data_IF_520952606658
#
_entry.id   IF_520952606658
#
_cell.length_a   1.000
_cell.length_b   1.000
_cell.length_c   1.000
_cell.angle_alpha   90.00
_cell.angle_beta   90.00
_cell.angle_gamma   90.00
#
_symmetry.space_group_name_H-M   'P 1'
#
loop_
_entity.id
_entity.type
_entity.pdbx_description
1 polymer ?
#
# COMPACT_ATOMS: atom_id res chain seq x y z
N UNK A 1 -5.32 9.77 13.84
CA UNK A 1 -4.16 9.23 13.59
C UNK A 1 -4.03 8.11 14.57
N UNK A 2 -4.16 7.07 13.63
CA UNK A 2 -3.69 5.35 14.45
C UNK A 2 -1.88 5.70 15.21
N UNK A 3 -1.85 5.30 16.10
CA UNK A 3 -0.65 5.51 16.92
C UNK A 3 -0.34 3.96 16.44
N UNK A 4 0.69 3.93 15.99
CA UNK A 4 1.52 2.55 15.95
C UNK A 4 2.89 2.39 17.03
N UNK A 5 2.72 2.98 17.81
CA UNK A 5 3.57 2.87 18.89
C UNK A 5 2.40 2.73 20.16
N UNK A 6 3.29 1.69 21.02
CA UNK A 6 2.76 1.00 22.14
C UNK A 6 3.41 1.47 23.24
N UNK A 7 2.48 2.08 24.20
CA UNK A 7 3.34 2.85 25.57
C UNK A 7 2.03 1.51 26.93
N UNK A 8 2.82 1.47 27.84
CA UNK A 8 2.60 0.80 29.12
C UNK A 8 2.76 1.74 30.09
N UNK A 9 1.88 1.10 30.89
CA UNK A 9 1.32 2.07 32.21
C UNK A 9 2.16 2.97 32.58
N UNK A 10 3.55 2.54 32.39
CA UNK A 10 5.12 3.46 32.95
C UNK A 10 5.24 4.37 32.07
N UNK A 11 4.38 5.09 30.93
CA UNK A 11 4.66 5.75 29.73
C UNK A 11 6.05 5.17 28.79
N UNK A 12 6.58 4.08 29.06
CA UNK A 12 7.61 3.49 27.87
C UNK A 12 6.75 3.09 27.08
N UNK A 13 7.66 3.72 25.90
CA UNK A 13 7.36 3.13 24.19
C UNK A 13 7.89 1.47 23.98
N UNK A 14 7.21 0.64 23.76
CA UNK A 14 7.42 -0.32 23.39
C UNK A 14 8.00 -0.17 21.37
N UNK A 15 8.65 -1.18 21.03
CA UNK A 15 9.15 -1.13 19.73
C UNK A 15 7.67 -0.70 19.09
N UNK A 16 7.73 -0.69 17.67
CA UNK A 16 6.51 -0.08 17.12
C UNK A 16 5.66 -1.66 16.56
N UNK A 17 4.69 -1.47 17.09
CA UNK A 17 3.51 -2.78 17.05
C UNK A 17 2.59 -3.05 15.79
N UNK A 18 2.27 -2.93 14.90
CA UNK A 18 0.95 -3.10 14.14
C UNK A 18 -0.13 -3.70 15.01
N UNK A 19 -0.94 -2.95 15.17
CA UNK A 19 -2.49 -3.83 15.05
C UNK A 19 -3.14 -4.55 14.51
N UNK A 20 -3.86 -5.31 15.03
CA UNK A 20 -4.73 -6.25 13.59
C UNK A 20 -5.48 -5.34 13.03
N UNK A 21 -5.28 -5.50 11.27
CA UNK A 21 -6.06 -4.79 10.40
C UNK A 21 -7.76 -5.18 10.57
N UNK A 22 -8.09 -4.05 10.29
CA UNK A 22 -9.29 -4.07 10.10
C UNK A 22 -10.00 -4.75 9.06
N UNK A 23 -9.69 -4.28 7.39
CA UNK A 23 -10.09 -5.27 6.49
C UNK A 23 -8.84 -5.18 5.90
N UNK A 24 -8.78 -6.46 4.91
CA UNK A 24 -7.82 -6.89 3.98
C UNK A 24 -7.92 -6.88 2.46
N UNK A 25 -7.36 -6.65 1.76
CA UNK A 25 -7.02 -7.53 0.15
C UNK A 25 -6.24 -8.29 -0.03
N UNK A 26 -6.45 -9.06 -0.63
CA UNK A 26 -5.61 -9.81 -1.15
C UNK A 26 -5.53 -9.84 -2.82
N UNK A 27 -4.65 -9.71 -3.57
CA UNK A 27 -4.51 -8.90 -5.12
C UNK A 27 -3.33 -9.66 -5.66
N UNK A 28 -3.60 -10.18 -6.70
CA UNK A 28 -2.60 -10.96 -7.60
C UNK A 28 -2.25 -10.14 -9.02
N UNK A 29 -0.68 -9.77 -8.92
CA UNK A 29 -0.94 -8.98 -10.41
C UNK A 29 -0.22 -10.20 -11.27
N UNK A 30 -0.60 -10.19 -11.95
CA UNK A 30 -0.15 -11.77 -13.21
C UNK A 30 1.11 -11.68 -13.84
N UNK A 31 1.18 -12.62 -14.22
CA UNK A 31 3.14 -13.25 -14.37
C UNK A 31 3.10 -11.87 -15.96
N UNK A 32 2.12 -11.66 -16.71
CA UNK A 32 1.71 -10.95 -17.64
C UNK A 32 0.88 -9.55 -16.79
N UNK A 33 1.69 -8.69 -16.52
CA UNK A 33 1.06 -8.09 -15.72
C UNK A 33 0.07 -7.12 -15.95
N UNK A 34 -0.80 -7.08 -15.19
CA UNK A 34 -2.15 -5.96 -15.68
C UNK A 34 -2.34 -5.37 -14.11
N UNK A 35 -2.71 -3.86 -14.41
CA UNK A 35 -2.92 -3.37 -13.50
C UNK A 35 -4.25 -3.45 -12.32
N UNK A 36 -4.42 -3.83 -11.11
CA UNK A 36 -5.37 -3.96 -10.47
C UNK A 36 -5.93 -2.97 -9.36
N UNK A 37 -7.16 -3.05 -9.44
CA UNK A 37 -7.84 -1.26 -8.74
C UNK A 37 -8.11 -1.94 -7.09
N UNK A 38 -8.28 -1.59 -6.25
CA UNK A 38 -9.06 -1.72 -5.19
C UNK A 38 -9.36 -0.93 -4.72
N UNK A 39 -10.56 -1.03 -4.09
CA UNK A 39 -11.97 -0.40 -3.30
C UNK A 39 -11.18 0.38 -1.96
N UNK A 40 -10.99 1.19 -1.57
CA UNK A 40 -10.49 1.75 0.23
C UNK A 40 -11.77 1.53 0.70
N UNK A 41 -11.72 0.92 2.00
CA UNK A 41 -13.13 0.88 2.76
C UNK A 41 -12.76 2.08 3.70
N UNK A 42 -14.57 2.28 3.50
CA UNK A 42 -15.10 4.00 4.47
C UNK A 42 -14.43 3.89 5.60
N UNK A 43 -14.05 4.97 6.11
CA UNK A 43 -13.00 5.01 7.32
C UNK A 43 -11.78 4.80 7.30
N UNK A 44 -11.56 3.90 6.56
CA UNK A 44 -10.28 3.80 6.76
C UNK A 44 -8.60 4.99 6.66
N UNK A 45 -7.86 4.65 7.28
CA UNK A 45 -7.32 6.16 7.59
C UNK A 45 -5.65 5.14 6.76
N UNK A 46 -5.14 4.75 7.44
CA UNK A 46 -3.95 3.79 7.28
C UNK A 46 -3.70 2.66 6.50
N UNK A 47 -2.99 2.02 5.57
CA UNK A 47 -2.96 0.94 4.51
C UNK A 47 -1.36 0.71 4.69
N UNK A 48 -1.52 -0.77 4.97
CA UNK A 48 -0.35 -1.48 5.11
C UNK A 48 -0.13 -2.54 4.01
N UNK A 49 1.25 -2.22 3.13
CA UNK A 49 1.57 -3.63 2.22
C UNK A 49 2.09 -4.18 2.09
N UNK A 50 2.15 -5.47 1.95
CA UNK A 50 3.20 -6.31 2.07
C UNK A 50 3.00 -6.75 0.78
N UNK A 51 4.00 -7.96 0.60
CA UNK A 51 3.74 -8.73 -1.35
C UNK A 51 5.39 -9.48 -1.28
N UNK A 52 5.76 -10.67 -1.99
CA UNK A 52 6.48 -11.63 -2.32
C UNK A 52 7.20 -11.22 -3.69
N UNK A 53 7.32 -9.89 -4.05
CA UNK A 53 7.87 -9.63 -5.25
C UNK A 53 7.49 -7.67 -4.90
N UNK A 54 8.63 -6.85 -6.01
CA UNK A 54 7.86 -5.90 -6.15
C UNK A 54 7.12 -5.50 -6.76
N UNK A 55 6.62 -4.12 -6.68
CA UNK A 55 4.70 -3.70 -7.13
C UNK A 55 5.55 -1.78 -6.98
N UNK A 56 4.40 -1.41 -7.62
CA UNK A 56 4.04 -0.29 -7.82
C UNK A 56 2.57 0.27 -7.36
N UNK A 57 2.51 1.59 -6.78
CA UNK A 57 0.92 1.77 -6.25
C UNK A 57 0.67 3.04 -7.15
N UNK A 58 -0.61 3.42 -7.11
CA UNK A 58 -0.88 5.18 -6.98
C UNK A 58 -1.92 5.24 -6.04
N UNK A 59 -2.00 6.15 -5.68
CA UNK A 59 -2.90 6.51 -4.68
C UNK A 59 -4.49 7.49 -4.91
N UNK A 60 -3.84 8.14 -6.38
CA UNK A 60 -4.97 9.30 -6.65
C UNK A 60 -5.51 9.17 -7.96
N UNK A 61 -5.78 7.64 -8.00
CA UNK A 61 -6.65 7.05 -9.16
C UNK A 61 -5.88 7.30 -10.73
N UNK A 62 -4.85 7.66 -10.85
CA UNK A 62 -4.18 7.56 -12.17
C UNK A 62 -3.39 6.50 -11.89
N UNK A 63 -3.39 5.99 -13.36
CA UNK A 63 -2.60 4.35 -13.98
C UNK A 63 -1.04 4.64 -13.40
N UNK A 64 -1.14 3.17 -12.96
CA UNK A 64 0.24 2.88 -12.86
C UNK A 64 1.20 3.12 -13.33
N UNK A 65 2.25 3.67 -13.62
CA UNK A 65 3.26 3.52 -14.61
C UNK A 65 4.27 3.11 -13.74
N UNK A 66 4.44 1.70 -14.61
CA UNK A 66 6.01 0.75 -14.16
C UNK A 66 7.24 1.47 -14.88
N UNK A 67 8.20 1.84 -13.99
CA UNK A 67 9.25 2.67 -14.78
C UNK A 67 9.85 1.25 -15.51
N UNK A 68 10.55 1.89 -16.69
CA UNK A 68 11.27 1.03 -17.65
C UNK A 68 13.10 1.39 -17.32
N UNK A 69 13.92 1.43 -18.18
CA UNK A 69 15.16 1.71 -17.53
C UNK A 69 15.71 3.12 -17.79
N UNK A 70 14.81 3.89 -17.81
CA UNK A 70 15.27 5.02 -18.05
C UNK A 70 16.02 5.82 -16.56
N UNK A 71 16.79 6.54 -17.00
CA UNK A 71 17.70 6.87 -15.38
C UNK A 71 16.62 8.12 -14.45
N UNK A 72 16.23 8.71 -15.37
CA UNK A 72 14.95 9.42 -14.55
C UNK A 72 13.89 9.59 -15.19
N UNK A 73 12.62 10.00 -14.49
CA UNK A 73 11.32 9.57 -15.24
C UNK A 73 10.75 11.08 -14.30
N UNK A 74 10.03 11.94 -14.81
CA UNK A 74 8.81 12.51 -14.28
C UNK A 74 7.70 12.43 -14.19
N UNK A 75 7.60 11.27 -14.72
CA UNK A 75 5.99 11.47 -15.33
C UNK A 75 4.48 10.99 -14.54
N UNK A 76 5.14 10.10 -13.31
CA UNK A 76 4.38 9.35 -12.58
C UNK A 76 4.48 9.49 -11.21
N UNK A 77 3.30 9.38 -10.57
CA UNK A 77 2.43 9.52 -9.18
C UNK A 77 3.13 7.80 -8.44
N UNK A 78 3.64 7.09 -9.23
CA UNK A 78 3.89 5.69 -8.73
C UNK A 78 4.67 5.41 -7.68
N UNK A 79 4.66 4.32 -6.63
CA UNK A 79 5.56 4.40 -5.10
C UNK A 79 5.59 2.65 -5.48
N UNK A 80 7.10 2.60 -5.25
CA UNK A 80 7.76 1.58 -5.21
C UNK A 80 7.61 1.02 -3.74
N UNK A 81 6.85 -0.59 -3.49
CA UNK A 81 6.87 -1.04 -2.33
C UNK A 81 6.38 0.58 -1.44
N UNK A 82 5.22 0.49 -1.36
CA UNK A 82 4.95 1.54 -0.43
C UNK A 82 4.95 1.71 0.95
N UNK A 83 4.83 0.30 1.35
CA UNK A 83 4.64 0.16 3.01
C UNK A 83 3.62 0.33 3.58
N UNK A 84 3.73 1.60 4.86
CA UNK A 84 2.48 2.30 5.31
C UNK A 84 2.32 3.32 4.75
N UNK A 85 0.90 3.56 4.74
CA UNK A 85 0.58 5.08 3.61
C UNK A 85 -0.56 5.43 4.62
N UNK A 86 -0.54 6.56 5.01
CA UNK A 86 -1.96 7.05 5.25
C UNK A 86 -2.78 7.82 4.65
N UNK A 87 -3.86 7.16 3.82
CA UNK A 87 -4.56 6.84 2.60
C UNK A 87 -6.38 7.58 3.33
N UNK A 88 -6.31 8.65 3.90
CA UNK A 88 -7.47 9.58 4.53
C UNK A 88 -8.34 10.24 3.04
N UNK A 89 -9.22 9.85 2.98
CA UNK A 89 -9.78 10.54 2.00
C UNK A 89 -9.60 9.94 0.30
N UNK A 90 -8.73 8.83 0.20
CA UNK A 90 -8.42 8.13 -0.89
C UNK A 90 -9.29 6.88 -1.48
N UNK A 91 -10.18 7.14 -2.21
CA UNK A 91 -11.11 6.22 -2.44
C UNK A 91 -10.57 5.20 -3.44
N UNK A 92 -9.87 5.23 -4.11
CA UNK A 92 -9.17 3.69 -5.20
C UNK A 92 -7.82 3.59 -4.58
N UNK A 93 -7.01 2.66 -4.45
CA UNK A 93 -5.40 1.91 -4.84
C UNK A 93 -4.75 1.35 -6.32
N UNK A 94 -4.37 1.73 -6.55
CA UNK A 94 -3.87 0.92 -7.94
C UNK A 94 -2.78 0.48 -8.27
N UNK A 95 -2.41 -0.81 -8.63
CA UNK A 95 -1.37 -1.68 -8.66
C UNK A 95 -0.34 -2.30 -9.52
N UNK A 96 0.42 -2.28 -10.00
CA UNK A 96 0.76 -2.85 -11.27
C UNK A 96 2.27 -3.70 -10.54
N UNK A 97 2.97 -4.27 -11.23
CA UNK A 97 3.85 -4.34 -11.51
C UNK A 97 5.23 -5.03 -12.64
N UNK A 98 6.08 -5.53 -12.79
CA UNK A 98 6.96 -6.04 -13.67
C UNK A 98 6.72 -7.45 -14.15
N UNK A 99 6.02 -8.02 -13.03
CA UNK A 99 5.99 -9.63 -13.29
C UNK A 99 4.66 -9.77 -12.13
N UNK A 100 4.55 -11.27 -11.78
CA UNK A 100 4.13 -12.07 -11.12
C UNK A 100 3.95 -11.39 -9.67
N UNK A 101 3.33 -10.60 -9.08
CA UNK A 101 3.77 -10.33 -7.53
C UNK A 101 2.24 -10.84 -6.81
N UNK A 102 2.01 -11.44 -5.56
CA UNK A 102 0.71 -11.34 -4.81
C UNK A 102 1.30 -10.88 -3.61
N UNK A 103 0.39 -9.35 -3.16
CA UNK A 103 -0.02 -8.41 -2.36
C UNK A 103 -1.04 -8.34 -1.44
N UNK A 104 -0.73 -8.14 -0.70
CA UNK A 104 -1.55 -8.19 0.85
C UNK A 104 -1.72 -6.69 1.18
N UNK A 105 -3.52 -6.24 1.22
CA UNK A 105 -3.24 -4.66 1.91
C UNK A 105 -4.05 -4.63 2.86
N UNK A 106 -3.53 -4.03 3.66
CA UNK A 106 -4.30 -4.22 5.00
C UNK A 106 -4.90 -2.94 5.22
N UNK A 107 -5.93 -2.37 6.17
CA UNK A 107 -6.71 -1.47 6.47
C UNK A 107 -7.06 -1.13 7.82
N UNK A 108 -6.41 -0.01 8.02
CA UNK A 108 -6.63 0.85 9.64
C UNK A 108 -7.77 1.73 9.66
N UNK A 109 -8.48 1.33 10.49
CA UNK A 109 -9.37 2.96 11.11
C UNK A 109 -8.51 3.63 11.92
#
# INVERSE_FOLDING_TARGET
MINLLLTDVSSNAYPEVTPASDSAWSVVIPASPDEQSITVPAGAIFAKFTSDANFYATFNGSTVAVPGNTAASASSVSVLNPGIKHIRSIPTIKLNATGLAHVTVEFFK
#
